data_IF_339611267972
#
_entry.id   IF_339611267972
#
_cell.length_a   1.000
_cell.length_b   1.000
_cell.length_c   1.000
_cell.angle_alpha   90.00
_cell.angle_beta   90.00
_cell.angle_gamma   90.00
#
_symmetry.space_group_name_H-M   'P 1'
#
loop_
_entity.id
_entity.type
_entity.pdbx_description
1 polymer ?
#
# COMPACT_ATOMS: atom_id res chain seq x y z
N UNK A 1 -16.52 0.45 0.74
CA UNK A 1 -16.66 1.85 1.65
C UNK A 1 -16.18 2.87 1.61
N UNK A 2 -16.00 3.92 1.64
CA UNK A 2 -15.54 4.89 1.60
C UNK A 2 -13.57 5.12 1.54
N UNK A 3 -13.24 5.19 1.16
CA UNK A 3 -11.63 4.85 1.39
C UNK A 3 -11.44 6.25 1.93
N UNK A 4 -10.19 6.07 2.76
CA UNK A 4 -9.95 6.59 4.21
C UNK A 4 -9.06 7.37 2.89
N UNK A 5 -8.72 9.07 3.62
CA UNK A 5 -8.19 9.99 3.10
C UNK A 5 -6.50 10.00 2.98
N UNK A 6 -6.20 9.56 4.67
CA UNK A 6 -5.43 9.32 4.49
C UNK A 6 -4.71 7.93 3.95
N UNK A 7 -5.03 7.12 3.38
CA UNK A 7 -4.45 6.04 2.99
C UNK A 7 -4.38 5.93 1.30
N UNK A 8 -5.40 7.19 0.93
CA UNK A 8 -5.62 7.52 -0.69
C UNK A 8 -4.19 8.27 -0.72
N UNK A 9 -4.11 9.27 0.41
CA UNK A 9 -3.12 9.74 -0.12
C UNK A 9 -1.79 9.25 0.31
N UNK A 10 -1.44 8.46 0.93
CA UNK A 10 -0.52 7.90 0.99
C UNK A 10 -0.26 6.54 -0.02
N UNK A 11 -0.75 5.81 -0.98
CA UNK A 11 -0.68 4.86 -1.64
C UNK A 11 -0.78 5.97 -3.22
N UNK A 12 -1.64 6.49 -3.38
CA UNK A 12 -1.43 7.47 -4.63
C UNK A 12 -0.24 8.18 -4.60
N UNK A 13 0.57 8.71 -3.27
CA UNK A 13 2.10 9.04 -3.32
C UNK A 13 3.19 8.46 -3.46
N UNK A 14 2.75 6.89 -2.91
CA UNK A 14 3.70 5.54 -3.55
C UNK A 14 3.84 5.44 -4.66
N UNK A 15 2.61 5.11 -5.25
CA UNK A 15 2.83 5.04 -6.86
C UNK A 15 3.09 6.48 -7.79
N UNK A 16 3.16 7.48 -7.14
CA UNK A 16 3.35 8.54 -7.94
C UNK A 16 5.19 8.46 -7.57
N UNK A 17 5.89 7.67 -6.51
CA UNK A 17 7.02 8.10 -6.23
C UNK A 17 7.45 9.46 -5.32
N UNK A 18 6.29 10.34 -4.74
CA UNK A 18 6.42 11.08 -3.60
C UNK A 18 6.45 10.82 -2.23
N UNK A 19 7.30 11.63 -1.80
CA UNK A 19 7.44 11.76 -0.33
C UNK A 19 6.05 11.45 0.78
N UNK A 20 5.82 10.93 1.52
CA UNK A 20 4.13 10.86 2.26
C UNK A 20 3.91 12.41 3.22
N UNK A 21 2.85 12.86 3.12
CA UNK A 21 2.68 13.54 3.47
C UNK A 21 2.37 14.03 5.31
N UNK A 22 1.75 12.92 5.82
CA UNK A 22 1.69 12.54 6.81
C UNK A 22 2.44 11.29 7.18
N UNK A 23 3.41 11.29 8.50
CA UNK A 23 4.13 10.10 9.25
C UNK A 23 3.26 8.89 9.52
N UNK A 24 2.01 8.80 9.56
CA UNK A 24 1.26 8.08 10.67
C UNK A 24 1.02 7.19 8.98
N UNK A 25 1.01 7.00 8.31
CA UNK A 25 0.51 5.83 7.20
C UNK A 25 1.83 5.87 6.18
N UNK A 26 2.62 4.81 5.96
CA UNK A 26 3.83 4.71 5.27
C UNK A 26 4.24 3.34 4.49
N UNK A 27 3.75 3.92 2.88
CA UNK A 27 4.64 2.86 2.17
C UNK A 27 5.19 2.71 1.60
N UNK A 28 6.04 1.64 1.66
CA UNK A 28 7.42 1.36 1.40
C UNK A 28 7.18 0.08 0.07
N UNK A 29 8.32 0.56 -0.99
CA UNK A 29 9.05 -0.83 -2.02
C UNK A 29 9.76 -1.66 -1.47
N UNK A 30 9.18 -2.83 -0.87
CA UNK A 30 10.20 -3.79 -1.11
C UNK A 30 10.62 -4.81 -1.93
N UNK A 31 11.93 -3.94 -2.31
CA UNK A 31 13.00 -4.31 -3.66
C UNK A 31 13.82 -5.90 -2.90
N UNK A 32 13.99 -6.59 -1.85
CA UNK A 32 14.35 -7.64 -1.71
C UNK A 32 13.87 -9.02 -2.47
N UNK A 33 12.28 -9.13 -2.57
CA UNK A 33 11.78 -9.97 -3.31
C UNK A 33 11.55 -10.24 -4.86
N UNK A 34 11.74 -11.00 -5.71
CA UNK A 34 11.53 -10.95 -6.95
C UNK A 34 10.63 -10.01 -7.41
N UNK A 35 9.07 -10.44 -6.81
CA UNK A 35 8.36 -9.54 -7.06
C UNK A 35 8.29 -8.11 -6.33
N UNK A 36 7.72 -6.94 -7.34
CA UNK A 36 7.61 -5.85 -6.42
C UNK A 36 6.78 -5.53 -5.30
N UNK A 37 7.14 -5.56 -3.77
CA UNK A 37 5.84 -5.85 -2.77
C UNK A 37 6.26 -5.01 -2.13
N UNK A 38 4.39 -4.01 -1.96
CA UNK A 38 4.25 -3.11 -0.86
C UNK A 38 4.11 -3.68 0.54
N UNK A 39 4.74 -2.73 0.89
CA UNK A 39 4.64 -2.72 3.00
C UNK A 39 3.94 -1.46 3.13
N UNK A 40 2.99 -1.66 4.10
CA UNK A 40 2.31 -0.43 3.77
C UNK A 40 2.07 -0.25 6.32
N UNK A 41 2.33 0.72 6.46
CA UNK A 41 2.67 0.80 7.98
C UNK A 41 1.62 1.95 8.37
N UNK A 42 1.37 1.15 9.25
CA UNK A 42 0.86 2.32 10.71
C UNK A 42 1.56 2.92 11.65
N UNK A 43 1.66 3.79 11.70
CA UNK A 43 3.34 4.30 12.78
C UNK A 43 4.35 3.00 12.26
N UNK A 44 4.62 2.56 13.24
CA UNK A 44 6.15 1.49 13.16
C UNK A 44 5.24 -0.20 12.89
N UNK A 45 3.98 -0.36 12.92
CA UNK A 45 3.11 -1.44 12.69
C UNK A 45 2.89 -1.75 11.35
N UNK A 46 3.72 -2.97 10.60
CA UNK A 46 3.47 -3.56 9.54
C UNK A 46 1.84 -3.91 9.12
N UNK A 47 0.57 -3.46 8.56
CA UNK A 47 -0.47 -3.20 8.48
C UNK A 47 -0.89 -4.28 6.97
N UNK A 48 -0.11 -4.45 6.11
CA UNK A 48 -0.55 -4.90 5.16
C UNK A 48 1.18 -5.20 4.09
N UNK A 49 0.71 -6.43 3.87
CA UNK A 49 2.15 -6.93 2.76
C UNK A 49 1.70 -7.73 1.61
N UNK A 50 1.81 -6.60 0.13
CA UNK A 50 1.15 -7.04 -0.51
C UNK A 50 1.81 -7.18 -2.23
N UNK A 51 1.36 -8.12 -3.16
CA UNK A 51 2.73 -8.78 -3.94
C UNK A 51 1.77 -7.60 -4.99
N UNK A 52 2.55 -7.24 -5.80
CA UNK A 52 1.91 -5.76 -6.74
C UNK A 52 1.71 -6.87 -8.20
N UNK A 53 2.23 -7.90 -8.30
CA UNK A 53 2.62 -8.23 -9.76
C UNK A 53 1.54 -9.64 -9.56
N UNK A 54 1.58 -10.17 -8.35
CA UNK A 54 0.34 -11.05 -8.02
C UNK A 54 -1.13 -10.33 -7.42
N UNK A 55 -0.89 -9.59 -7.46
CA UNK A 55 -2.67 -8.56 -6.87
C UNK A 55 -2.89 -9.84 -5.59
N UNK A 56 -1.89 -10.26 -4.53
CA UNK A 56 -2.36 -10.98 -3.70
C UNK A 56 -1.80 -10.40 -2.22
N UNK A 57 -2.06 -10.59 -1.02
CA UNK A 57 -2.12 -10.15 0.35
C UNK A 57 -0.85 -11.41 0.86
N UNK A 58 0.13 -10.77 0.96
CA UNK A 58 1.34 -12.18 1.66
C UNK A 58 1.06 -12.07 3.22
N UNK A 59 0.54 -10.83 3.74
CA UNK A 59 0.49 -10.66 5.48
C UNK A 59 -0.43 -9.46 5.11
N UNK A 60 -1.12 -9.43 6.35
CA UNK A 60 -2.06 -8.30 6.97
C UNK A 60 -2.04 -8.76 8.32
N UNK A 61 -2.12 -7.36 9.24
CA UNK A 61 -2.13 -7.20 10.41
C UNK A 61 -2.95 -6.08 11.21
N UNK A 62 -3.55 -5.95 12.25
CA UNK A 62 -4.29 -5.02 12.93
C UNK A 62 -4.38 -5.42 14.76
N UNK A 63 -4.22 -4.15 15.06
CA UNK A 63 -4.51 -4.61 16.73
C UNK A 63 -5.99 -3.63 16.67
N UNK A 64 -5.87 -2.36 16.47
CA UNK A 64 -6.58 -1.89 16.79
C UNK A 64 -7.84 -1.24 15.57
N UNK A 65 -8.90 -0.28 16.15
CA UNK A 65 -9.92 -0.57 14.84
C UNK A 65 -9.05 0.97 14.21
N UNK A 66 -8.71 1.35 14.41
CA UNK A 66 -7.65 2.10 13.47
C UNK A 66 -6.84 1.79 12.07
N UNK A 67 -5.81 0.31 12.55
CA UNK A 67 -5.24 -0.44 11.49
C UNK A 67 -5.93 -1.32 10.72
N UNK A 68 -7.15 -2.00 11.28
CA UNK A 68 -8.30 -2.17 10.44
C UNK A 68 -8.99 -1.81 9.36
N UNK A 69 -9.40 -0.34 9.69
CA UNK A 69 -10.33 0.62 8.75
C UNK A 69 -9.05 0.86 7.67
N UNK A 70 -7.81 1.08 8.32
CA UNK A 70 -7.03 1.34 7.32
C UNK A 70 -5.88 0.41 6.27
N UNK A 71 -6.34 -0.95 6.78
CA UNK A 71 -5.95 -1.92 5.74
C UNK A 71 -7.26 -2.39 4.92
N UNK A 72 -8.37 -2.26 5.95
CA UNK A 72 -9.69 -2.25 4.77
C UNK A 72 -9.85 -1.05 3.87
N UNK A 73 -9.46 0.17 3.80
CA UNK A 73 -9.02 1.09 2.81
C UNK A 73 -8.02 0.95 2.09
N UNK A 74 -6.95 0.17 2.12
CA UNK A 74 -5.86 -0.32 1.75
C UNK A 74 -6.18 -1.31 0.86
N UNK A 75 -6.50 -2.18 1.02
CA UNK A 75 -7.37 -3.00 -0.05
C UNK A 75 -8.18 -2.56 -1.10
N UNK A 76 -9.18 -1.78 -0.38
CA UNK A 76 -10.12 -1.50 -1.49
C UNK A 76 -9.54 -0.47 -2.39
N UNK A 77 -8.31 0.42 -2.06
CA UNK A 77 -6.88 1.34 -2.61
C UNK A 77 -6.56 0.65 -4.21
N UNK A 78 -6.61 -0.55 -3.72
CA UNK A 78 -5.40 -1.49 -4.93
C UNK A 78 -6.07 -1.90 -5.88
N UNK A 79 -7.83 -2.59 -5.27
CA UNK A 79 -8.72 -3.12 -6.41
C UNK A 79 -9.13 -1.56 -7.45
N UNK A 80 -9.37 -0.81 -6.20
CA UNK A 80 -10.16 0.58 -7.35
C UNK A 80 -8.55 1.37 -8.19
N UNK A 81 -7.73 0.68 -8.16
CA UNK A 81 -6.58 1.41 -8.76
C UNK A 81 -5.47 0.33 -9.04
N UNK A 82 -6.56 -0.52 -9.54
CA UNK A 82 -5.18 -1.47 -10.18
C UNK A 82 -4.25 -1.17 -11.32
N UNK A 83 -5.30 -0.49 -12.43
CA UNK A 83 -4.64 0.00 -13.54
C UNK A 83 -2.87 0.56 -13.29
N UNK A 84 -3.15 1.67 -12.64
CA UNK A 84 -2.38 2.66 -11.55
C UNK A 84 -1.10 1.88 -10.77
N UNK A 85 -1.14 0.92 -10.37
CA UNK A 85 -0.47 -0.04 -9.83
C UNK A 85 0.51 -0.53 -10.83
N UNK A 86 -0.25 -1.70 -11.88
CA UNK A 86 0.29 -1.95 -13.14
C UNK A 86 1.06 -0.93 -13.70
N UNK A 87 0.93 0.08 -13.94
CA UNK A 87 1.35 1.08 -14.41
C UNK A 87 2.80 1.11 -14.11
N UNK A 88 3.12 1.36 -12.47
CA UNK A 88 3.87 1.83 -11.39
C UNK A 88 4.65 0.37 -11.48
N UNK A 89 4.57 -0.48 -11.46
CA UNK A 89 4.66 -1.79 -11.23
C UNK A 89 5.74 -2.32 -12.63
N UNK A 90 5.15 -1.63 -13.60
CA UNK A 90 5.56 -2.10 -14.89
C UNK A 90 7.06 -0.63 -15.59
N UNK A 91 6.98 0.34 -14.75
CA UNK A 91 8.17 1.36 -14.18
C UNK A 91 9.09 1.16 -13.14
N UNK A 92 9.08 -0.16 -12.65
CA UNK A 92 10.41 -0.86 -11.60
C UNK A 92 11.02 -1.36 -12.06
N UNK A 93 10.24 -2.43 -13.06
CA UNK A 93 11.05 -3.57 -13.65
C UNK A 93 11.66 -3.15 -14.97
N UNK A 94 11.96 -1.80 -15.40
CA UNK A 94 12.75 -0.94 -16.50
C UNK A 94 14.44 -0.40 -15.80
#
# INVERSE_FOLDING_TARGET
>A
MAIMKQIDECLTRFVQKKMPLRKKWRAHLNCARFNPTLLLFHYDHLILEFDLTEEKILNQWWERAADKRGLDSAVEWLDKNNEKVKVFVSLIGR
#
